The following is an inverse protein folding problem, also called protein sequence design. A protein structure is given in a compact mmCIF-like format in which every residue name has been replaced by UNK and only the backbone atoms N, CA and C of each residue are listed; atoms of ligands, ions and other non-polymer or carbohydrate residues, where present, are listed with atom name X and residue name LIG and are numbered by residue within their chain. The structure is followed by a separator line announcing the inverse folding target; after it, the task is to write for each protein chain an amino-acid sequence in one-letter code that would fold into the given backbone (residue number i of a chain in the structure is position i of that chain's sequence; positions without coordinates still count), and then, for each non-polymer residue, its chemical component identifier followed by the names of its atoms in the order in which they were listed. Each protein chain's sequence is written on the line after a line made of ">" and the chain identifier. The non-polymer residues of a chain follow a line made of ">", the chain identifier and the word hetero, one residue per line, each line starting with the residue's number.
data_IF_369644421514
#
_entry.id   IF_369644421514
#
_cell.length_a   1.000
_cell.length_b   1.000
_cell.length_c   1.000
_cell.angle_alpha   90.00
_cell.angle_beta   90.00
_cell.angle_gamma   90.00
#
_symmetry.space_group_name_H-M   'P 1'
#
loop_
_entity.id
_entity.type
_entity.pdbx_description
1 polymer ?
#
# COMPACT_ATOMS: atom_id res chain seq x y z
N UNK A 1 -4.87 14.78 1.49
CA UNK A 1 -3.95 13.69 0.95
C UNK A 1 -2.71 14.37 0.34
N UNK A 2 -1.91 14.74 0.62
CA UNK A 2 -0.29 15.02 0.20
C UNK A 2 -0.36 14.16 -1.17
N UNK A 3 0.38 14.39 -2.15
CA UNK A 3 0.47 13.71 -3.25
C UNK A 3 1.59 12.31 -2.96
N UNK A 4 2.39 12.36 -1.86
CA UNK A 4 2.99 11.28 -0.98
C UNK A 4 2.76 10.34 -0.64
N UNK A 5 1.34 10.46 0.04
CA UNK A 5 0.52 9.78 0.98
C UNK A 5 -0.52 9.19 -0.67
N UNK A 6 -0.49 10.01 -1.60
CA UNK A 6 -2.19 9.58 -2.55
C UNK A 6 -0.98 8.32 -3.52
N UNK A 7 0.50 8.76 -3.67
CA UNK A 7 1.89 7.57 -4.34
C UNK A 7 1.46 6.62 -2.96
N UNK A 8 1.52 6.17 -2.17
CA UNK A 8 1.66 5.55 -1.42
C UNK A 8 0.48 4.31 -1.43
N UNK A 9 -0.80 4.75 -0.99
CA UNK A 9 -2.00 4.30 -1.82
C UNK A 9 -2.32 3.58 -2.47
N UNK A 10 -1.75 4.58 -3.74
CA UNK A 10 -2.07 3.39 -5.18
C UNK A 10 -0.83 2.73 -5.35
N UNK A 11 0.27 2.77 -4.52
CA UNK A 11 1.15 1.42 -4.45
C UNK A 11 0.78 0.34 -3.86
N UNK A 12 -0.25 0.53 -2.55
CA UNK A 12 -0.65 -0.48 -1.89
C UNK A 12 -1.63 -1.15 -2.77
N UNK A 13 -2.61 -0.46 -3.26
CA UNK A 13 -3.37 -1.02 -4.15
C UNK A 13 -3.18 -1.80 -5.29
N UNK A 14 -2.31 -1.30 -5.73
CA UNK A 14 -1.19 -1.77 -6.84
C UNK A 14 -1.01 -3.31 -6.71
N UNK A 15 -0.05 -3.22 -5.51
CA UNK A 15 0.93 -4.41 -4.85
C UNK A 15 -0.20 -5.79 -4.75
N UNK A 16 -1.19 -5.52 -3.71
CA UNK A 16 -2.23 -5.70 -3.61
C UNK A 16 -3.28 -6.70 -4.41
N UNK A 17 -3.49 -6.00 -5.05
CA UNK A 17 -4.28 -7.02 -6.52
C UNK A 17 -3.31 -7.59 -8.00
N UNK A 18 -2.02 -7.31 -8.01
CA UNK A 18 -1.00 -7.56 -8.41
C UNK A 18 -0.81 -8.97 -7.41
N UNK A 19 -0.62 -9.00 -6.38
CA UNK A 19 -0.36 -10.60 -5.68
C UNK A 19 -0.99 -11.24 -5.72
N UNK A 20 -2.92 -11.06 -5.64
CA UNK A 20 -3.70 -11.99 -5.98
C UNK A 20 -3.88 -12.59 -7.26
N UNK A 21 -3.51 -11.66 -7.84
CA UNK A 21 -3.88 -12.17 -9.48
C UNK A 21 -2.37 -12.98 -9.97
N UNK A 22 -1.19 -12.99 -9.38
CA UNK A 22 -0.19 -13.72 -10.13
C UNK A 22 0.16 -14.29 -9.22
N UNK A 23 -0.62 -14.61 -7.74
CA UNK A 23 0.18 -15.65 -6.27
C UNK A 23 1.23 -15.31 -6.07
N UNK A 24 2.07 -14.63 -6.31
CA UNK A 24 3.22 -14.07 -6.17
C UNK A 24 3.98 -13.57 -5.49
N UNK A 25 4.33 -14.19 -4.26
CA UNK A 25 5.20 -14.29 -2.68
C UNK A 25 5.36 -12.57 -2.42
N UNK A 26 6.66 -12.50 -3.86
CA UNK A 26 7.44 -11.76 -3.69
C UNK A 26 6.62 -9.78 -3.83
N UNK A 27 5.65 -10.18 -4.32
CA UNK A 27 4.60 -8.78 -4.53
C UNK A 27 3.82 -8.81 -2.98
N UNK A 28 3.67 -9.70 -2.35
CA UNK A 28 2.89 -10.27 -1.22
C UNK A 28 4.05 -9.35 -0.08
N UNK A 29 5.50 -9.73 -0.21
CA UNK A 29 6.11 -8.82 0.74
C UNK A 29 6.36 -7.64 0.14
N UNK A 30 6.24 -7.04 -0.65
CA UNK A 30 6.63 -5.79 -1.30
C UNK A 30 5.16 -4.54 -0.70
N UNK A 31 4.05 -5.57 -0.70
CA UNK A 31 2.79 -5.09 0.32
C UNK A 31 3.44 -4.81 1.32
N UNK A 32 3.62 -5.67 2.14
CA UNK A 32 3.91 -5.89 3.50
C UNK A 32 4.77 -4.65 4.05
N UNK A 33 5.62 -4.93 3.31
CA UNK A 33 6.88 -3.52 3.29
C UNK A 33 6.15 -2.28 3.65
N UNK A 34 5.99 -2.14 2.23
CA UNK A 34 5.08 -0.48 2.20
C UNK A 34 3.97 -0.29 2.96
N UNK A 35 3.08 -1.32 3.54
CA UNK A 35 2.19 -1.19 4.33
C UNK A 35 2.70 -0.66 6.22
N UNK A 36 4.26 -0.89 6.32
CA UNK A 36 4.04 -0.69 7.76
C UNK A 36 5.19 0.59 7.53
N UNK A 37 5.20 0.80 6.08
CA UNK A 37 6.03 2.10 6.26
C UNK A 37 4.65 3.16 6.35
N UNK A 38 3.86 2.68 5.81
CA UNK A 38 2.31 3.77 5.50
C UNK A 38 1.93 3.80 6.89
N UNK A 39 1.99 2.83 7.99
CA UNK A 39 1.91 2.65 9.46
C UNK A 39 2.40 3.90 10.05
N UNK A 40 3.52 3.86 9.96
CA UNK A 40 4.25 5.26 10.36
C UNK A 40 4.13 6.77 9.56
N UNK A 41 3.20 6.59 8.91
CA UNK A 41 3.23 8.15 7.81
C UNK A 41 2.65 8.79 8.60
N UNK A 42 2.43 9.99 8.46
CA UNK A 42 1.42 11.04 9.62
C UNK A 42 0.08 11.33 8.99
N UNK A 43 0.05 10.80 7.90
CA UNK A 43 -1.21 10.85 6.81
C UNK A 43 -1.75 8.79 6.83
N UNK A 44 -1.01 8.76 7.70
CA UNK A 44 -1.59 6.81 7.64
C UNK A 44 -3.21 6.47 7.56
N UNK A 45 -4.12 6.99 8.57
CA UNK A 45 -5.55 7.12 8.48
C UNK A 45 -6.21 7.62 7.23
N UNK A 46 -5.48 8.70 6.55
CA UNK A 46 -6.16 8.63 5.47
C UNK A 46 -5.84 7.92 4.34
N UNK A 47 -4.67 7.40 4.38
CA UNK A 47 -4.13 6.02 3.34
C UNK A 47 -4.66 4.99 3.29
N UNK A 48 -5.03 4.73 5.05
CA UNK A 48 -5.57 2.96 5.05
C UNK A 48 -6.99 3.63 4.71
N UNK A 49 -8.17 4.64 4.95
CA UNK A 49 -8.91 4.82 4.47
C UNK A 49 -9.69 4.92 2.94
N UNK A 50 -8.79 4.81 2.21
CA UNK A 50 -8.27 4.92 0.30
C UNK A 50 -8.23 3.69 0.36
N UNK A 51 -7.46 3.11 1.15
CA UNK A 51 -7.39 1.50 0.21
C UNK A 51 -8.10 0.14 1.16
N UNK A 52 -9.24 0.88 2.04
CA UNK A 52 -10.06 -0.06 2.83
C UNK A 52 -10.45 -0.54 1.60
#
# INVERSE_FOLDING_TARGET
>A
LSSEAAGIAVCLMTYSHHAMRTECDAMTEHYYRLRDYALNHAECSAIMHIID
#
